data_IF_039041765257
#
_entry.id   IF_039041765257
#
_cell.length_a   1.000
_cell.length_b   1.000
_cell.length_c   1.000
_cell.angle_alpha   90.00
_cell.angle_beta   90.00
_cell.angle_gamma   90.00
#
_symmetry.space_group_name_H-M   'P 1'
#
loop_
_entity.id
_entity.type
_entity.pdbx_description
1 polymer ?
#
# COMPACT_ATOMS: atom_id res chain seq x y z
N UNK A 1 3.84 21.11 23.66
CA UNK A 1 2.29 20.44 22.49
C UNK A 1 2.53 20.35 20.99
N UNK A 2 3.04 19.00 20.95
CA UNK A 2 3.73 19.00 19.23
C UNK A 2 2.64 18.02 19.19
N UNK A 3 2.12 17.86 17.62
CA UNK A 3 1.64 16.70 16.93
C UNK A 3 2.09 16.45 16.07
N UNK A 4 2.82 15.35 15.75
CA UNK A 4 2.84 14.78 14.23
C UNK A 4 1.98 14.13 13.72
N UNK A 5 1.33 14.49 12.54
CA UNK A 5 0.76 13.55 11.85
C UNK A 5 0.83 13.65 10.11
N UNK A 6 0.49 12.80 9.84
CA UNK A 6 0.81 12.15 8.37
C UNK A 6 -0.46 11.09 7.79
N UNK A 7 -0.68 11.17 6.61
CA UNK A 7 -1.31 9.85 5.37
C UNK A 7 -0.32 9.16 4.70
N UNK A 8 -0.81 8.02 4.68
CA UNK A 8 0.19 7.20 3.90
C UNK A 8 1.70 7.17 3.90
N UNK A 9 2.78 7.48 3.09
CA UNK A 9 4.01 7.53 3.52
C UNK A 9 4.50 8.84 4.90
N UNK A 10 3.43 9.78 4.66
CA UNK A 10 3.64 10.69 5.93
C UNK A 10 2.99 10.15 7.52
N UNK A 11 1.99 9.08 6.86
CA UNK A 11 2.03 8.25 8.05
C UNK A 11 2.85 7.49 8.76
N UNK A 12 3.88 6.85 8.18
CA UNK A 12 4.65 6.33 8.28
C UNK A 12 5.96 6.79 8.92
N UNK A 13 6.21 7.74 8.23
CA UNK A 13 7.25 9.27 8.55
C UNK A 13 6.51 9.50 9.86
N UNK A 14 5.79 9.78 10.51
CA UNK A 14 4.57 10.10 11.54
C UNK A 14 5.10 8.98 12.46
N UNK A 15 5.34 7.62 12.40
CA UNK A 15 5.24 6.79 13.48
C UNK A 15 6.95 6.73 13.78
N UNK A 16 7.25 6.65 12.49
CA UNK A 16 9.46 6.13 12.36
C UNK A 16 10.12 7.71 13.13
N UNK A 17 9.52 8.91 12.95
CA UNK A 17 9.62 9.97 13.98
C UNK A 17 9.29 9.63 15.67
N UNK A 18 8.10 9.09 15.87
CA UNK A 18 7.54 8.61 17.57
C UNK A 18 9.25 7.94 17.81
N UNK A 19 9.21 6.67 16.97
CA UNK A 19 10.29 5.88 17.67
C UNK A 19 11.24 5.93 17.56
N UNK A 20 11.48 7.16 16.86
CA UNK A 20 12.83 7.56 17.22
C UNK A 20 13.29 9.16 17.95
N UNK A 21 11.68 9.81 18.66
CA UNK A 21 12.19 10.36 19.37
C UNK A 21 12.72 10.57 20.92
N UNK A 22 14.09 10.57 20.72
CA UNK A 22 14.63 10.30 21.75
C UNK A 22 14.60 12.25 23.03
N UNK A 23 14.45 13.22 22.63
CA UNK A 23 14.53 14.14 23.27
C UNK A 23 13.04 14.12 23.91
N UNK A 24 11.93 13.66 23.31
CA UNK A 24 10.82 13.87 24.10
C UNK A 24 10.00 15.06 23.42
N UNK A 25 10.24 15.33 21.85
CA UNK A 25 9.79 16.47 21.55
C UNK A 25 8.29 16.31 20.95
N UNK A 26 7.49 15.02 20.70
CA UNK A 26 6.46 14.15 20.06
C UNK A 26 5.62 14.45 21.35
N UNK A 27 4.52 15.19 21.32
CA UNK A 27 3.84 14.91 22.65
C UNK A 27 2.28 13.82 22.43
N UNK A 28 2.42 13.60 20.80
CA UNK A 28 1.32 13.09 20.30
C UNK A 28 1.08 12.65 18.93
N UNK A 29 1.20 11.61 18.24
CA UNK A 29 0.94 11.35 16.86
C UNK A 29 -0.37 10.37 16.31
N UNK A 30 -0.72 11.08 14.86
CA UNK A 30 -1.96 10.96 14.36
C UNK A 30 -1.50 10.44 12.64
N UNK A 31 -2.25 8.90 12.66
CA UNK A 31 -1.19 8.36 11.10
C UNK A 31 -2.41 7.76 11.00
N UNK A 32 -2.56 8.00 9.66
CA UNK A 32 -3.85 7.59 8.90
C UNK A 32 -3.14 6.79 7.85
N UNK A 33 -3.56 5.98 7.31
CA UNK A 33 -3.16 4.43 6.43
C UNK A 33 -1.58 4.72 6.04
N UNK A 34 -0.82 4.37 7.08
CA UNK A 34 0.33 4.66 7.19
C UNK A 34 1.32 3.25 6.84
N UNK A 35 2.18 3.46 5.90
CA UNK A 35 3.24 3.20 4.80
C UNK A 35 3.97 2.73 6.35
N UNK A 36 4.24 1.64 6.72
CA UNK A 36 5.38 0.88 7.44
C UNK A 36 5.61 -0.36 7.28
N UNK A 37 6.69 -0.73 7.53
CA UNK A 37 7.30 -1.82 7.49
C UNK A 37 8.31 -2.01 8.91
N UNK A 38 8.14 -3.24 9.49
CA UNK A 38 8.02 -3.74 10.75
C UNK A 38 9.43 -4.68 10.64
N UNK A 39 10.18 -4.15 11.66
CA UNK A 39 10.89 -5.84 12.42
C UNK A 39 10.48 -6.79 11.92
N UNK A 40 11.22 -8.13 11.98
CA UNK A 40 10.79 -9.50 11.78
C UNK A 40 10.61 -9.85 13.30
N UNK A 41 9.14 -9.93 13.88
CA UNK A 41 8.98 -10.73 15.03
C UNK A 41 7.96 -12.07 14.97
N UNK A 42 8.50 -13.61 15.33
CA UNK A 42 7.59 -14.32 14.95
C UNK A 42 6.61 -14.56 15.94
N UNK A 43 6.87 -13.85 17.05
CA UNK A 43 5.54 -14.31 18.03
C UNK A 43 4.74 -12.51 17.84
N UNK A 44 4.25 -12.01 16.70
CA UNK A 44 2.96 -11.58 16.37
C UNK A 44 2.49 -12.27 15.68
N UNK A 45 0.90 -11.79 15.84
CA UNK A 45 -0.03 -12.28 14.97
C UNK A 45 -1.54 -11.56 15.51
N UNK A 46 -1.83 -11.73 13.92
CA UNK A 46 -3.06 -10.72 13.51
C UNK A 46 -4.31 -11.93 13.51
N UNK A 47 -5.30 -12.03 14.29
CA UNK A 47 -6.96 -12.45 14.19
C UNK A 47 -7.52 -11.70 13.77
N UNK A 48 -8.64 -12.24 12.36
CA UNK A 48 -9.91 -11.77 11.92
C UNK A 48 -10.75 -12.67 11.20
N UNK A 49 -11.66 -13.21 12.12
CA UNK A 49 -12.74 -13.55 11.56
C UNK A 49 -11.55 -15.76 12.33
N UNK A 50 -12.40 -16.34 10.91
CA UNK A 50 -11.41 -17.61 11.07
C UNK A 50 -9.44 -17.29 10.45
N UNK A 51 -9.69 -16.23 9.96
CA UNK A 51 -8.13 -16.28 9.63
C UNK A 51 -6.93 -15.50 10.84
N UNK A 52 -5.88 -16.33 10.98
CA UNK A 52 -4.62 -15.66 11.50
C UNK A 52 -3.48 -15.57 10.76
N UNK A 53 -2.94 -14.71 10.33
CA UNK A 53 -1.50 -14.00 9.94
C UNK A 53 -0.70 -13.98 10.69
N UNK A 54 0.69 -14.66 10.67
CA UNK A 54 1.75 -14.46 11.87
C UNK A 54 2.75 -14.40 11.12
N UNK A 55 3.21 -13.47 12.37
CA UNK A 55 4.34 -12.57 12.23
C UNK A 55 4.26 -11.09 11.45
N UNK A 56 4.73 -10.27 11.50
CA UNK A 56 4.73 -8.53 11.49
C UNK A 56 4.67 -7.91 10.00
N UNK A 57 3.87 -8.93 9.66
CA UNK A 57 3.53 -8.42 7.71
C UNK A 57 4.68 -8.60 7.16
N UNK A 58 4.78 -7.64 5.95
CA UNK A 58 5.36 -7.23 4.77
C UNK A 58 6.12 -6.18 4.13
N UNK A 59 7.46 -6.43 3.89
CA UNK A 59 7.58 -4.96 3.36
C UNK A 59 7.12 -4.39 2.47
N UNK A 60 7.26 -3.04 1.98
CA UNK A 60 6.49 -2.13 0.94
C UNK A 60 7.11 -3.01 -0.04
N UNK A 61 8.28 -3.25 -0.59
CA UNK A 61 8.76 -3.67 -2.06
C UNK A 61 8.54 -5.42 -2.18
N UNK A 62 7.70 -6.17 -1.03
CA UNK A 62 7.35 -7.30 -0.67
C UNK A 62 5.76 -7.48 -1.53
N UNK A 63 5.15 -6.50 -0.49
CA UNK A 63 3.66 -6.77 -1.28
C UNK A 63 3.29 -5.58 -2.57
N UNK A 64 4.11 -4.61 -2.89
CA UNK A 64 4.60 -4.14 -4.47
C UNK A 64 4.97 -5.40 -5.57
N UNK A 65 5.81 -5.86 -5.28
CA UNK A 65 6.10 -6.67 -6.56
C UNK A 65 5.98 -7.68 -6.88
N UNK A 66 5.06 -8.09 -5.24
CA UNK A 66 3.96 -9.58 -5.65
C UNK A 66 2.39 -8.67 -6.69
N UNK A 67 2.18 -7.50 -5.88
CA UNK A 67 0.84 -6.90 -6.42
C UNK A 67 1.35 -6.36 -8.21
N UNK A 68 2.27 -5.96 -8.50
CA UNK A 68 2.66 -6.05 -9.92
C UNK A 68 2.52 -6.74 -10.95
N UNK A 69 2.70 -8.65 -10.05
CA UNK A 69 2.77 -9.48 -10.92
C UNK A 69 1.41 -9.85 -10.78
N UNK A 70 0.21 -9.97 -9.86
CA UNK A 70 -0.98 -10.86 -10.07
C UNK A 70 -1.83 -9.76 -10.46
N UNK A 71 -2.11 -8.62 -9.81
CA UNK A 71 -2.87 -7.45 -9.89
C UNK A 71 -3.51 -7.88 -11.44
N UNK A 72 -2.64 -7.49 -12.48
CA UNK A 72 -3.64 -7.28 -13.68
C UNK A 72 -4.28 -8.50 -14.44
N UNK A 73 -3.68 -9.76 -13.96
CA UNK A 73 -4.63 -10.67 -14.07
C UNK A 73 -5.71 -11.16 -13.03
N UNK A 74 -5.66 -10.35 -12.28
CA UNK A 74 -6.88 -10.92 -11.12
C UNK A 74 -8.03 -10.01 -11.76
N UNK A 75 -7.30 -9.19 -11.93
CA UNK A 75 -8.95 -7.80 -12.63
C UNK A 75 -9.97 -8.91 -13.81
N UNK A 76 -9.44 -10.08 -14.47
CA UNK A 76 -10.28 -10.99 -15.30
C UNK A 76 -11.28 -11.44 -14.09
N UNK A 77 -11.52 -11.43 -12.80
CA UNK A 77 -12.63 -11.99 -11.60
C UNK A 77 -13.06 -10.56 -11.09
N UNK A 78 -12.76 -9.52 -11.35
CA UNK A 78 -13.71 -8.29 -11.14
C UNK A 78 -13.41 -7.49 -12.32
N UNK A 79 -15.16 -7.90 -12.81
CA UNK A 79 -15.03 -7.25 -14.37
C UNK A 79 -15.42 -5.60 -14.50
N UNK A 80 -16.17 -5.84 -13.16
CA UNK A 80 -17.07 -4.17 -12.21
C UNK A 80 -16.05 -3.42 -11.98
N UNK A 81 -14.83 -3.44 -11.30
CA UNK A 81 -13.78 -2.99 -10.61
C UNK A 81 -13.58 -1.38 -10.99
N UNK A 82 -13.43 -0.65 -9.93
CA UNK A 82 -13.04 0.46 -11.06
C UNK A 82 -11.82 0.48 -11.61
N UNK A 83 -11.87 1.50 -12.72
CA UNK A 83 -10.73 1.30 -13.70
C UNK A 83 -10.45 0.08 -14.35
N UNK A 84 -11.16 -0.59 -14.34
CA UNK A 84 -10.54 -2.09 -15.19
C UNK A 84 -10.49 -2.13 -16.14
N UNK A 85 -11.26 -0.93 -17.50
CA UNK A 85 -10.64 -1.15 -18.61
C UNK A 85 -9.68 -0.38 -19.07
N UNK A 86 -8.64 0.05 -18.41
CA UNK A 86 -7.71 0.70 -18.02
C UNK A 86 -6.27 -0.71 -17.96
N UNK A 87 -6.60 -1.70 -17.60
CA UNK A 87 -5.83 -2.92 -17.61
C UNK A 87 -6.29 -3.89 -19.19
N UNK A 88 -5.52 -3.23 -20.09
CA UNK A 88 -6.14 -3.48 -21.48
C UNK A 88 -5.26 -4.94 -21.77
N UNK A 89 -4.73 -5.25 -21.16
CA UNK A 89 -3.61 -6.65 -20.97
C UNK A 89 -4.07 -7.41 -20.21
N UNK A 90 -4.69 -7.45 -19.14
CA UNK A 90 -4.92 -8.61 -17.90
C UNK A 90 -4.69 -10.03 -19.04
N UNK A 91 -5.44 -10.67 -20.20
CA UNK A 91 -5.17 -11.57 -20.27
C UNK A 91 -3.85 -11.83 -20.94
N UNK A 92 -3.53 -11.12 -21.48
CA UNK A 92 -1.97 -11.49 -21.99
C UNK A 92 -0.54 -11.62 -20.34
N UNK A 93 -1.07 -11.41 -19.52
CA UNK A 93 -0.92 -11.39 -17.88
C UNK A 93 -0.81 -12.68 -17.31
N UNK A 94 -2.31 -12.71 -17.51
CA UNK A 94 -2.84 -14.49 -16.95
C UNK A 94 -2.26 -15.02 -17.92
N UNK A 95 -1.53 -15.52 -18.88
CA UNK A 95 -1.00 -15.80 -20.14
C UNK A 95 0.06 -16.12 -19.95
N UNK A 96 1.31 -15.28 -19.37
CA UNK A 96 2.33 -14.94 -19.43
C UNK A 96 2.44 -15.93 -17.92
N UNK A 97 1.85 -15.84 -16.33
CA UNK A 97 2.00 -16.15 -15.26
C UNK A 97 1.45 -17.88 -15.71
N UNK A 98 0.82 -17.77 -16.36
CA UNK A 98 0.71 -19.67 -16.81
C UNK A 98 1.97 -20.01 -17.19
N UNK A 99 2.30 -19.57 -18.33
CA UNK A 99 3.62 -20.26 -19.05
C UNK A 99 4.61 -20.24 -18.38
N UNK A 100 4.54 -19.38 -16.85
CA UNK A 100 6.01 -19.02 -16.35
C UNK A 100 5.43 -20.39 -14.93
N UNK A 101 4.74 -21.09 -14.92
CA UNK A 101 4.35 -22.70 -14.27
C UNK A 101 3.65 -21.22 -12.66
N UNK A 102 3.17 -20.24 -12.23
CA UNK A 102 2.91 -18.92 -11.61
C UNK A 102 1.23 -19.36 -11.06
N UNK A 103 0.57 -19.92 -12.45
CA UNK A 103 -0.91 -19.78 -11.81
C UNK A 103 -0.77 -21.85 -12.73
N UNK A 104 -1.72 -21.69 -11.87
CA UNK A 104 -1.78 -22.94 -12.70
C UNK A 104 -3.75 -23.67 -13.06
N UNK A 105 -4.22 -22.82 -12.90
CA UNK A 105 -5.46 -23.05 -14.32
C UNK A 105 -5.54 -22.68 -15.20
N UNK A 106 -6.53 -23.31 -15.96
CA UNK A 106 -6.00 -23.37 -17.27
C UNK A 106 -7.13 -22.52 -17.99
N UNK A 107 -8.04 -21.96 -17.84
CA UNK A 107 -9.38 -21.18 -17.92
C UNK A 107 -9.08 -19.78 -17.81
N UNK A 108 -8.96 -19.21 -18.47
CA UNK A 108 -8.77 -17.48 -18.03
C UNK A 108 -9.11 -16.95 -17.24
N UNK A 109 -11.14 -17.40 -17.23
CA UNK A 109 -11.30 -16.83 -15.90
C UNK A 109 -11.09 -17.99 -14.52
N UNK A 110 -10.60 -18.83 -14.40
CA UNK A 110 -10.30 -19.52 -13.30
C UNK A 110 -8.95 -18.95 -13.19
N UNK A 111 -7.76 -18.67 -14.07
CA UNK A 111 -6.75 -17.52 -13.92
C UNK A 111 -7.00 -16.40 -13.36
N UNK A 112 -7.42 -16.14 -13.38
CA UNK A 112 -8.52 -14.25 -12.62
C UNK A 112 -8.47 -14.72 -11.14
N UNK A 113 -9.60 -15.77 -10.88
CA UNK A 113 -9.52 -16.38 -9.31
C UNK A 113 -8.39 -17.25 -8.86
N UNK A 114 -7.94 -17.48 -8.98
CA UNK A 114 -6.52 -18.40 -8.76
C UNK A 114 -5.59 -16.83 -8.45
N UNK A 115 -5.19 -16.06 -9.47
CA UNK A 115 -4.67 -14.57 -9.16
C UNK A 115 -5.10 -13.81 -7.75
N UNK A 116 -6.30 -13.43 -8.00
CA UNK A 116 -7.20 -13.62 -7.09
C UNK A 116 -6.86 -13.61 -5.35
N UNK A 117 -7.44 -15.11 -5.63
CA UNK A 117 -6.66 -15.89 -4.42
C UNK A 117 -5.51 -15.78 -3.69
N UNK A 118 -4.41 -15.14 -4.51
CA UNK A 118 -3.11 -15.46 -4.79
C UNK A 118 -2.62 -14.00 -4.14
N UNK A 119 -3.56 -13.21 -3.94
CA UNK A 119 -3.24 -11.81 -3.29
C UNK A 119 -3.86 -12.19 -2.11
N UNK A 120 -4.89 -12.40 -1.85
CA UNK A 120 -5.38 -12.90 -0.55
C UNK A 120 -4.82 -13.67 0.32
N UNK A 121 -4.25 -14.78 -0.14
CA UNK A 121 -3.34 -15.64 0.72
C UNK A 121 -2.56 -14.82 0.78
N UNK A 122 -1.70 -13.72 0.39
CA UNK A 122 -0.55 -13.22 0.22
C UNK A 122 -0.80 -12.02 1.77
N UNK A 123 -2.20 -11.68 1.63
CA UNK A 123 -2.37 -10.97 2.80
C UNK A 123 -3.51 -9.55 3.00
N UNK A 124 -3.83 -9.55 1.27
CA UNK A 124 -4.72 -8.82 1.16
C UNK A 124 -6.14 -8.81 1.70
N UNK A 125 -6.86 -8.01 1.97
CA UNK A 125 -8.53 -8.19 2.44
C UNK A 125 -9.48 -8.40 1.79
N UNK A 126 -10.28 -9.14 1.42
CA UNK A 126 -11.20 -9.58 0.62
C UNK A 126 -12.09 -8.16 0.29
N UNK A 127 -12.03 -6.86 0.86
CA UNK A 127 -12.48 -6.12 0.82
C UNK A 127 -11.97 -4.89 -0.20
N UNK A 128 -10.77 -5.55 -0.37
CA UNK A 128 -9.74 -4.96 -1.52
C UNK A 128 -9.88 -5.82 -2.97
N UNK A 129 -10.80 -6.89 -2.90
CA UNK A 129 -10.64 -7.51 -4.26
C UNK A 129 -10.90 -6.12 -5.89
N UNK A 130 -11.49 -5.51 -5.39
CA UNK A 130 -12.10 -4.83 -6.71
C UNK A 130 -11.48 -3.40 -7.01
N UNK A 131 -10.35 -3.41 -5.98
CA UNK A 131 -9.85 -2.32 -6.12
C UNK A 131 -8.08 -2.64 -6.71
N UNK A 132 -7.94 -4.08 -7.37
CA UNK A 132 -6.77 -4.26 -7.62
C UNK A 132 -6.35 -3.85 -9.14
N UNK A 133 -7.48 -3.77 -9.81
CA UNK A 133 -7.65 -3.20 -11.12
C UNK A 133 -6.76 -1.59 -11.11
N UNK A 134 -7.50 -0.67 -10.44
CA UNK A 134 -7.22 0.40 -10.48
C UNK A 134 -6.09 1.03 -9.71
N UNK A 135 -5.35 0.11 -8.65
CA UNK A 135 -4.09 0.07 -7.97
C UNK A 135 -3.06 -0.65 -9.03
N UNK A 136 -3.48 -0.99 -9.68
CA UNK A 136 -2.41 -1.40 -10.90
C UNK A 136 -2.20 -0.38 -11.88
N UNK A 137 -3.39 0.50 -12.49
CA UNK A 137 -3.52 1.38 -13.19
C UNK A 137 -2.82 2.65 -12.28
N UNK A 138 -2.81 2.68 -11.54
CA UNK A 138 -1.98 4.10 -10.62
C UNK A 138 -0.69 3.70 -10.83
N UNK A 139 0.33 2.89 -11.55
CA UNK A 139 2.04 2.57 -11.36
C UNK A 139 2.69 2.21 -10.50
N UNK A 140 2.11 0.77 -10.07
CA UNK A 140 3.31 0.07 -8.75
C UNK A 140 4.21 -0.03 -9.17
N UNK A 141 4.59 -0.29 -10.61
CA UNK A 141 5.91 -0.81 -10.98
C UNK A 141 6.58 0.43 -10.68
N UNK A 142 6.69 2.22 -11.04
CA UNK A 142 7.11 3.04 -11.03
C UNK A 142 7.48 3.26 -9.44
N UNK A 143 6.75 2.72 -8.76
CA UNK A 143 7.22 2.86 -7.10
C UNK A 143 8.27 2.03 -6.56
N UNK A 144 7.84 0.42 -7.17
CA UNK A 144 8.52 -0.45 -7.03
C UNK A 144 10.11 -0.22 -7.33
N UNK A 145 10.42 0.43 -8.57
CA UNK A 145 11.68 0.75 -9.16
C UNK A 145 12.62 1.80 -8.15
N UNK A 146 10.90 3.06 -7.98
CA UNK A 146 11.74 4.02 -6.92
C UNK A 146 12.18 3.64 -5.43
N UNK A 147 11.83 3.15 -5.04
CA UNK A 147 12.32 2.09 -3.80
C UNK A 147 13.27 1.13 -3.54
N UNK A 148 13.00 0.15 -4.94
CA UNK A 148 14.19 -0.67 -4.68
C UNK A 148 15.48 -0.06 -5.43
N UNK A 149 15.33 1.15 -5.77
CA UNK A 149 16.77 1.95 -6.57
C UNK A 149 17.15 3.03 -4.63
N UNK A 150 16.39 3.38 -4.15
CA UNK A 150 16.22 3.89 -2.88
C UNK A 150 16.88 3.03 -1.67
N UNK A 151 16.58 1.18 -1.73
CA UNK A 151 17.06 0.86 -0.82
C UNK A 151 18.18 -0.17 -1.10
N UNK A 152 18.48 -0.32 -2.16
CA UNK A 152 19.84 -1.06 -3.20
C UNK A 152 20.63 0.71 -3.08
N UNK A 153 19.88 1.87 -3.02
CA UNK A 153 21.37 2.82 -3.47
C UNK A 153 21.77 2.84 -4.72
N UNK A 154 20.66 2.26 -5.50
CA UNK A 154 21.32 2.84 -6.65
C UNK A 154 21.22 3.59 -7.69
N UNK A 155 22.32 4.12 -8.74
CA UNK A 155 21.41 5.35 -9.29
C UNK A 155 20.61 5.41 -10.64
N UNK A 156 20.51 5.89 -11.12
CA UNK A 156 19.69 6.56 -12.23
C UNK A 156 19.79 5.64 -13.79
N UNK A 157 21.93 5.90 -13.64
CA UNK A 157 22.37 5.12 -14.89
C UNK A 157 22.45 3.81 -14.65
N UNK A 158 22.63 2.77 -13.51
CA UNK A 158 22.66 1.60 -13.27
C UNK A 158 21.31 0.67 -13.81
N UNK A 159 19.95 1.33 -14.45
CA UNK A 159 18.95 0.79 -15.31
C UNK A 159 18.82 -0.12 -14.19
N UNK A 160 18.49 0.07 -13.28
CA UNK A 160 18.00 -1.43 -11.77
C UNK A 160 16.74 -2.26 -12.59
N UNK A 161 16.95 -3.73 -12.98
CA UNK A 161 15.94 -4.44 -13.72
C UNK A 161 15.31 -3.67 -15.42
N UNK A 162 16.38 -3.30 -15.72
CA UNK A 162 16.07 -2.61 -17.07
C UNK A 162 14.97 -1.68 -16.97
N UNK A 163 14.64 -1.39 -16.14
CA UNK A 163 14.22 0.19 -16.08
C UNK A 163 14.71 1.57 -16.01
N UNK A 164 14.32 2.33 -16.97
CA UNK A 164 14.38 3.87 -16.20
C UNK A 164 13.12 5.22 -16.57
N UNK A 165 13.44 6.28 -16.69
CA UNK A 165 12.59 7.11 -16.49
C UNK A 165 12.61 8.42 -17.66
N UNK A 166 11.79 8.37 -18.45
CA UNK A 166 11.68 9.20 -19.39
C UNK A 166 10.46 10.05 -19.49
N UNK A 167 10.71 10.91 -20.54
CA UNK A 167 9.50 11.91 -21.17
C UNK A 167 9.05 10.64 -22.14
N UNK A 168 7.45 10.50 -22.74
CA UNK A 168 7.45 9.57 -23.49
C UNK A 168 6.56 10.27 -24.28
N UNK A 169 6.10 9.82 -25.70
CA UNK A 169 5.31 10.53 -26.48
C UNK A 169 3.89 9.62 -26.48
N UNK A 170 2.34 10.26 -27.34
CA UNK A 170 1.77 9.37 -27.38
C UNK A 170 1.38 7.61 -27.62
N UNK A 171 2.85 7.32 -28.48
CA UNK A 171 3.22 5.84 -29.03
C UNK A 171 4.32 5.01 -27.86
N UNK A 172 4.70 5.99 -26.78
CA UNK A 172 5.19 5.25 -26.13
C UNK A 172 6.70 5.75 -25.94
N UNK A 173 7.24 6.38 -27.15
CA UNK A 173 8.60 6.15 -26.64
C UNK A 173 9.27 7.10 -26.24
N UNK A 174 10.14 6.81 -26.08
CA UNK A 174 10.73 8.29 -24.70
C UNK A 174 11.20 9.26 -26.10
N UNK A 175 11.66 10.14 -25.36
CA UNK A 175 11.61 11.69 -26.00
C UNK A 175 12.40 12.82 -24.97
N UNK A 176 13.23 13.83 -25.63
CA UNK A 176 13.36 15.11 -24.56
C UNK A 176 12.05 15.80 -24.08
N UNK A 177 12.07 15.77 -22.45
CA UNK A 177 11.35 16.47 -21.81
C UNK A 177 11.36 17.76 -22.18
N UNK A 178 10.11 18.12 -22.77
CA UNK A 178 9.68 19.74 -22.90
C UNK A 178 9.90 20.38 -21.72
N UNK A 179 10.93 21.57 -21.72
CA UNK A 179 10.93 22.68 -21.10
C UNK A 179 10.34 23.22 -19.88
N UNK A 180 9.21 23.53 -20.95
CA UNK A 180 8.19 24.30 -20.22
C UNK A 180 7.28 23.20 -18.72
N UNK A 181 7.62 22.17 -19.67
CA UNK A 181 6.98 20.94 -18.60
C UNK A 181 7.92 20.50 -17.27
N UNK A 182 8.97 20.67 -17.92
CA UNK A 182 10.09 20.02 -16.66
C UNK A 182 10.24 21.25 -16.18
N UNK A 183 9.84 22.58 -15.97
CA UNK A 183 9.83 24.14 -15.05
C UNK A 183 8.51 23.53 -14.48
N UNK A 184 7.67 23.13 -14.53
CA UNK A 184 6.11 23.28 -13.81
C UNK A 184 6.25 21.99 -12.94
N UNK A 185 6.98 20.24 -13.68
CA UNK A 185 7.17 19.49 -12.81
C UNK A 185 8.47 19.82 -11.56
N UNK A 186 9.40 20.40 -11.85
CA UNK A 186 10.65 20.79 -10.75
C UNK A 186 9.44 21.54 -9.71
N UNK A 187 8.39 21.81 -9.72
CA UNK A 187 7.76 22.68 -8.94
C UNK A 187 6.30 22.10 -8.30
N UNK A 188 5.67 20.84 -8.88
CA UNK A 188 4.92 20.42 -8.36
C UNK A 188 4.91 19.03 -8.20
N UNK A 189 5.78 18.29 -8.81
CA UNK A 189 5.85 16.85 -8.56
C UNK A 189 5.52 16.51 -7.23
N UNK A 190 4.90 15.16 -7.10
CA UNK A 190 4.57 14.34 -6.09
C UNK A 190 5.64 13.85 -5.75
N UNK A 191 6.77 13.78 -5.78
CA UNK A 191 8.29 12.55 -5.89
C UNK A 191 8.51 11.27 -6.08
N UNK A 192 7.91 10.97 -7.57
CA UNK A 192 7.35 9.79 -8.16
C UNK A 192 7.06 10.18 -9.69
N UNK A 193 7.71 9.11 -10.67
CA UNK A 193 6.91 9.08 -12.10
C UNK A 193 5.51 8.24 -11.95
N UNK A 194 4.23 8.09 -12.73
CA UNK A 194 4.34 8.99 -13.45
C UNK A 194 4.20 10.36 -13.14
N UNK A 195 4.61 11.35 -14.12
CA UNK A 195 4.35 13.04 -14.09
C UNK A 195 4.87 13.72 -15.06
N UNK A 196 3.33 14.11 -15.46
CA UNK A 196 3.36 14.83 -16.60
C UNK A 196 3.82 14.03 -18.12
N UNK A 197 4.01 14.02 -18.83
CA UNK A 197 5.08 12.92 -19.44
C UNK A 197 6.01 12.15 -19.07
N UNK A 198 6.64 12.25 -17.84
CA UNK A 198 7.79 11.36 -17.74
C UNK A 198 6.82 10.20 -16.77
N UNK A 199 7.74 9.01 -17.56
CA UNK A 199 7.02 7.71 -16.99
C UNK A 199 8.22 7.01 -16.71
N UNK A 200 7.99 5.90 -16.29
CA UNK A 200 8.64 4.44 -16.39
C UNK A 200 9.09 3.67 -17.70
N UNK A 201 10.39 3.35 -18.45
CA UNK A 201 10.34 3.08 -19.63
C UNK A 201 11.16 1.56 -19.36
N UNK A 202 11.02 0.64 -20.26
CA UNK A 202 11.38 -0.67 -20.39
C UNK A 202 12.48 -0.60 -21.26
N UNK A 203 13.53 -0.59 -20.84
CA UNK A 203 14.90 -0.67 -22.05
C UNK A 203 15.17 -1.45 -22.58
N UNK A 204 14.99 -2.73 -21.73
CA UNK A 204 14.98 -4.18 -22.46
C UNK A 204 13.70 -4.65 -23.45
N UNK A 205 12.55 -3.65 -23.71
CA UNK A 205 11.95 -3.92 -24.69
C UNK A 205 12.45 -3.96 -26.12
N UNK A 206 12.18 -5.23 -27.01
CA UNK A 206 12.82 -5.89 -28.05
C UNK A 206 12.72 -5.30 -29.31
N UNK A 207 11.85 -3.75 -29.33
CA UNK A 207 12.15 -2.57 -30.15
C UNK A 207 12.47 -1.97 -30.05
N UNK A 208 13.27 -1.83 -29.06
CA UNK A 208 14.14 -0.52 -27.99
C UNK A 208 12.97 0.05 -27.07
N UNK A 209 13.62 0.68 -26.32
CA UNK A 209 13.29 1.80 -24.77
C UNK A 209 11.53 1.62 -25.14
N UNK A 210 10.50 1.90 -24.50
CA UNK A 210 9.00 1.87 -24.49
C UNK A 210 8.57 2.21 -23.23
N UNK A 211 7.89 3.10 -22.97
CA UNK A 211 7.06 3.42 -22.06
C UNK A 211 6.12 1.67 -21.07
N UNK A 212 6.62 1.70 -20.01
CA UNK A 212 6.77 -0.18 -19.55
C UNK A 212 5.22 -0.65 -19.64
N UNK A 213 4.48 0.18 -19.67
CA UNK A 213 2.51 -0.04 -19.70
C UNK A 213 3.06 -0.78 -20.60
N UNK A 214 3.25 -0.28 -22.15
CA UNK A 214 3.00 -0.34 -23.47
C UNK A 214 3.92 -1.48 -24.16
N UNK A 215 5.29 -2.05 -23.48
CA UNK A 215 6.77 -2.39 -23.51
C UNK A 215 6.21 -3.98 -23.81
N UNK A 216 7.02 -5.12 -24.11
CA UNK A 216 7.09 -6.15 -24.60
C UNK A 216 7.63 -7.18 -23.60
N UNK A 217 7.70 -7.49 -22.55
CA UNK A 217 8.28 -8.99 -22.09
C UNK A 217 9.48 -9.49 -23.02
N UNK A 218 10.56 -9.53 -22.90
CA UNK A 218 11.57 -9.65 -23.92
C UNK A 218 12.03 -11.64 -24.20
N UNK A 219 11.45 -11.46 -22.89
CA UNK A 219 11.71 -13.32 -23.11
C UNK A 219 10.63 -14.33 -23.51
N UNK A 220 9.48 -13.67 -23.74
CA UNK A 220 8.12 -14.04 -24.40
C UNK A 220 7.25 -13.20 -26.22
N UNK A 221 8.11 -12.23 -26.15
CA UNK A 221 7.53 -11.13 -26.83
C UNK A 221 6.16 -10.46 -27.02
N UNK A 222 5.33 -10.99 -25.77
CA UNK A 222 4.39 -10.25 -25.49
C UNK A 222 3.75 -8.94 -24.92
N UNK A 223 3.24 -8.13 -24.90
CA UNK A 223 2.59 -7.15 -24.58
C UNK A 223 1.97 -7.49 -23.21
N UNK A 224 2.21 -7.66 -22.24
CA UNK A 224 2.13 -8.44 -20.92
C UNK A 224 2.31 -7.32 -19.51
N UNK A 225 2.68 -6.34 -19.85
CA UNK A 225 2.95 -5.55 -19.05
C UNK A 225 4.45 -5.75 -18.45
N UNK A 226 5.07 -5.94 -19.66
CA UNK A 226 6.90 -6.39 -18.97
C UNK A 226 7.12 -7.13 -17.56
N UNK A 227 6.70 -8.12 -18.06
CA UNK A 227 6.46 -9.18 -16.96
C UNK A 227 7.81 -9.46 -16.30
N UNK A 228 8.98 -9.56 -17.32
CA UNK A 228 10.37 -9.87 -17.35
C UNK A 228 10.97 -8.99 -15.92
N UNK A 229 10.53 -8.29 -15.95
CA UNK A 229 10.75 -6.68 -15.45
C UNK A 229 10.49 -6.73 -14.05
N UNK A 230 9.03 -7.08 -14.32
CA UNK A 230 8.09 -7.48 -12.82
C UNK A 230 9.04 -8.75 -11.84
N UNK A 231 9.32 -9.49 -12.58
CA UNK A 231 9.81 -11.01 -11.92
C UNK A 231 11.25 -10.44 -11.47
N UNK A 232 11.90 -9.65 -12.03
CA UNK A 232 13.46 -9.25 -11.71
C UNK A 232 13.01 -8.52 -10.58
N UNK A 233 12.08 -7.57 -10.60
CA UNK A 233 11.54 -6.67 -9.26
C UNK A 233 11.15 -7.53 -7.74
N UNK A 234 10.82 -8.48 -8.31
CA UNK A 234 10.24 -9.91 -7.49
C UNK A 234 11.63 -10.16 -7.07
N UNK A 235 12.28 -10.63 -7.50
CA UNK A 235 13.91 -11.49 -7.34
C UNK A 235 14.55 -10.32 -6.41
N UNK A 236 14.36 -8.95 -6.70
CA UNK A 236 15.08 -8.44 -5.12
C UNK A 236 14.68 -8.33 -3.88
N UNK A 237 13.53 -9.10 -3.87
CA UNK A 237 13.04 -9.21 -2.42
C UNK A 237 12.83 -10.29 -1.69
N UNK A 238 12.67 -11.59 -2.75
CA UNK A 238 12.90 -12.80 -2.17
C UNK A 238 13.83 -13.73 -2.76
N UNK A 239 14.50 -13.02 -3.74
CA UNK A 239 15.79 -13.75 -4.36
C UNK A 239 17.14 -13.49 -3.55
N UNK A 240 18.68 -13.94 -4.26
CA UNK A 240 19.53 -13.98 -3.71
C UNK A 240 20.45 -13.53 -4.30
N UNK A 241 20.57 -12.81 -5.30
CA UNK A 241 20.88 -11.73 -6.42
C UNK A 241 22.35 -11.08 -5.42
N UNK A 242 23.59 -10.52 -6.02
CA UNK A 242 24.08 -9.44 -5.34
C UNK A 242 22.89 -7.81 -4.94
N UNK A 243 22.76 -8.00 -6.04
CA UNK A 243 21.30 -6.76 -6.09
C UNK A 243 20.48 -7.01 -5.17
N UNK A 244 19.63 -7.87 -4.97
CA UNK A 244 18.59 -8.87 -3.92
C UNK A 244 18.88 -8.91 -2.68
N UNK A 245 20.38 -8.52 -2.58
CA UNK A 245 20.56 -8.68 -1.03
C UNK A 245 21.25 -6.85 -0.79
N UNK A 246 21.85 -6.71 -1.59
CA UNK A 246 21.65 -4.67 -1.39
C UNK A 246 20.23 -4.61 -1.30
N UNK A 247 19.50 -4.35 -1.90
CA UNK A 247 17.77 -4.03 -1.40
C UNK A 247 17.45 -4.59 -0.55
N UNK A 248 17.69 -5.82 -0.06
CA UNK A 248 17.36 -6.33 1.49
C UNK A 248 18.07 -5.83 2.46
N UNK A 249 19.25 -5.38 2.42
CA UNK A 249 19.52 -4.58 3.18
C UNK A 249 19.28 -3.21 3.44
N UNK A 250 18.95 -2.78 2.58
CA UNK A 250 18.48 -0.94 2.57
C UNK A 250 17.06 -1.15 3.28
N UNK A 251 16.00 -2.17 3.09
CA UNK A 251 14.60 -2.46 3.45
C UNK A 251 15.45 -2.63 5.11
N UNK A 252 16.25 -3.87 5.73
CA UNK A 252 16.05 -3.55 6.84
C UNK A 252 16.47 -2.41 8.03
N UNK A 253 17.23 -1.42 7.12
CA UNK A 253 17.66 -0.61 7.56
C UNK A 253 16.61 0.39 8.12
N UNK A 254 15.57 0.67 7.22
CA UNK A 254 14.51 1.06 7.86
C UNK A 254 13.32 0.65 8.37
N UNK A 255 13.36 -0.45 8.90
CA UNK A 255 12.07 -0.96 9.29
C UNK A 255 11.94 -0.63 10.82
N UNK A 256 10.51 -0.29 11.20
CA UNK A 256 10.41 0.37 12.81
C UNK A 256 10.40 -0.97 13.66
N UNK A 257 10.46 -0.46 14.90
CA UNK A 257 10.01 -1.05 15.93
C UNK A 257 9.03 -1.34 16.47
N UNK A 258 8.09 -0.20 16.16
CA UNK A 258 7.11 -0.42 17.10
C UNK A 258 6.80 -0.12 17.99
N UNK A 259 8.29 0.34 19.03
CA UNK A 259 8.25 1.04 19.92
C UNK A 259 8.44 2.40 19.85
N UNK A 260 7.28 3.16 20.63
CA UNK A 260 6.79 4.58 20.71
C UNK A 260 7.42 5.33 22.42
N UNK A 261 7.94 4.46 23.30
CA UNK A 261 8.24 5.19 24.46
C UNK A 261 6.91 5.48 25.48
N UNK A 262 5.51 5.03 24.99
CA UNK A 262 4.48 5.25 25.47
C UNK A 262 3.70 6.50 24.95
N UNK A 263 4.44 7.06 23.82
CA UNK A 263 3.60 8.32 23.16
C UNK A 263 2.32 7.78 22.76
N UNK A 264 1.19 8.92 22.95
CA UNK A 264 0.08 8.73 22.54
C UNK A 264 -0.22 8.96 21.02
N UNK A 265 -1.03 7.84 20.93
CA UNK A 265 -0.53 7.47 19.41
C UNK A 265 -1.73 7.02 18.85
N UNK A 266 -2.65 7.44 17.44
CA UNK A 266 -3.71 7.66 16.80
C UNK A 266 -3.32 6.61 15.53
N UNK A 267 -3.78 5.56 15.45
CA UNK A 267 -3.67 5.23 13.28
C UNK A 267 -5.06 5.20 13.56
N UNK A 268 -5.62 5.75 12.03
CA UNK A 268 -6.92 5.23 11.24
C UNK A 268 -6.39 4.84 10.00
N UNK A 269 -7.46 3.47 9.54
CA UNK A 269 -6.74 2.56 8.38
C UNK A 269 -8.01 2.31 8.06
N UNK A 270 -8.25 2.24 6.69
CA UNK A 270 -9.49 1.72 5.69
C UNK A 270 -9.19 -0.20 5.26
N UNK A 271 -10.10 -0.63 5.81
CA UNK A 271 -10.11 -1.82 5.74
C UNK A 271 -9.44 -2.52 4.11
N UNK A 272 -10.52 -1.71 3.40
CA UNK A 272 -10.03 -1.95 1.96
C UNK A 272 -8.89 -1.21 1.30
N UNK A 273 -7.69 -1.12 1.59
CA UNK A 273 -6.69 -0.38 1.53
C UNK A 273 -5.88 -1.39 0.00
N UNK A 274 -6.32 -1.35 -0.96
CA UNK A 274 -5.55 -1.92 -1.77
C UNK A 274 -4.10 -1.91 -2.06
N UNK A 275 -3.50 -0.27 -1.34
CA UNK A 275 -2.20 0.36 -1.60
C UNK A 275 -1.38 -0.14 -1.02
N UNK A 276 -1.59 0.02 0.48
CA UNK A 276 -0.83 -0.06 1.70
C UNK A 276 -1.38 -1.05 2.74
N UNK A 277 -1.55 -2.55 2.31
CA UNK A 277 -2.27 -3.01 3.22
C UNK A 277 -2.52 -2.87 4.51
N UNK A 278 -3.34 -3.27 5.45
CA UNK A 278 -3.82 -2.92 6.97
C UNK A 278 -3.38 -4.75 7.45
N UNK A 279 -3.46 -5.41 6.78
CA UNK A 279 -2.97 -6.58 7.27
C UNK A 279 -1.45 -7.15 7.17
N UNK A 280 -0.54 -6.03 6.41
CA UNK A 280 0.87 -5.84 6.40
C UNK A 280 1.24 -4.65 7.33
N UNK A 281 0.44 -3.62 7.96
CA UNK A 281 0.77 -2.13 8.04
C UNK A 281 0.18 -2.30 9.54
N UNK A 282 -0.99 -1.19 9.89
CA UNK A 282 -1.36 -0.88 11.31
C UNK A 282 -1.67 -2.46 11.80
N UNK A 283 -2.71 -3.35 11.50
CA UNK A 283 -2.60 -4.24 12.48
C UNK A 283 -1.31 -4.95 12.99
N UNK A 284 -0.37 -5.57 12.14
CA UNK A 284 0.58 -6.18 12.92
C UNK A 284 1.56 -4.53 13.74
N UNK A 285 1.32 -3.67 13.01
CA UNK A 285 1.99 -2.78 14.10
C UNK A 285 1.50 -2.59 15.41
N UNK A 286 0.05 -2.70 15.33
CA UNK A 286 -0.66 -2.49 16.97
C UNK A 286 -0.29 -3.81 17.52
N UNK A 287 -0.24 -4.55 17.02
CA UNK A 287 0.41 -6.48 17.57
C UNK A 287 1.85 -6.20 18.22
N UNK A 288 2.89 -5.22 17.57
CA UNK A 288 4.20 -5.38 17.63
C UNK A 288 3.99 -4.67 18.56
N UNK A 289 3.54 -3.49 18.78
CA UNK A 289 3.48 -2.09 19.88
C UNK A 289 3.23 -2.59 21.31
N UNK A 290 2.45 -3.43 21.28
CA UNK A 290 1.93 -4.46 22.11
C UNK A 290 2.81 -5.52 23.30
N UNK A 291 4.12 -5.86 22.22
CA UNK A 291 5.17 -6.46 22.68
C UNK A 291 6.33 -6.07 22.96
N UNK A 292 6.50 -4.51 21.97
CA UNK A 292 7.72 -4.04 22.40
C UNK A 292 7.74 -2.68 23.47
N UNK A 293 6.90 -2.30 23.30
CA UNK A 293 6.53 -0.93 24.32
C UNK A 293 6.19 -1.06 25.52
N UNK A 294 6.72 -0.47 26.22
CA UNK A 294 6.88 -0.83 27.72
C UNK A 294 5.67 -0.22 28.56
N UNK A 295 5.02 0.72 27.60
CA UNK A 295 3.49 1.63 28.15
C UNK A 295 2.70 1.79 26.57
N UNK A 296 2.19 0.76 25.96
CA UNK A 296 1.56 0.64 24.80
C UNK A 296 0.64 1.86 25.29
N UNK A 297 0.43 2.66 24.06
CA UNK A 297 -0.73 3.74 23.72
C UNK A 297 -1.05 3.86 22.72
N UNK A 298 -0.91 2.83 21.91
CA UNK A 298 -1.25 2.91 20.28
C UNK A 298 -2.98 2.60 20.33
N UNK A 299 -3.76 3.31 19.66
CA UNK A 299 -5.11 3.56 19.65
C UNK A 299 -5.55 3.35 17.83
N UNK A 300 -6.19 2.19 17.70
CA UNK A 300 -6.29 1.66 15.99
C UNK A 300 -7.83 1.95 15.73
N UNK A 301 -7.70 2.49 14.91
CA UNK A 301 -9.28 2.94 14.41
C UNK A 301 -9.16 2.07 12.94
N UNK A 302 -9.90 1.17 12.48
CA UNK A 302 -10.17 0.08 11.61
C UNK A 302 -11.30 0.53 10.54
N UNK A 303 -11.45 1.10 9.45
CA UNK A 303 -12.82 1.72 8.59
C UNK A 303 -13.23 0.83 7.66
N UNK A 304 -14.17 0.23 8.08
CA UNK A 304 -14.92 -0.63 6.58
C UNK A 304 -15.68 0.18 5.52
N UNK A 305 -15.45 0.05 4.40
CA UNK A 305 -15.52 0.37 3.06
C UNK A 305 -14.83 1.46 3.15
N UNK A 306 -13.20 1.73 3.23
CA UNK A 306 -12.18 2.93 2.86
C UNK A 306 -11.11 2.40 2.51
N UNK A 307 -11.18 2.82 1.47
CA UNK A 307 -9.29 2.60 0.22
C UNK A 307 -8.51 3.64 0.23
N UNK A 308 -7.57 3.53 0.01
CA UNK A 308 -6.29 3.97 0.29
C UNK A 308 -6.31 5.67 -0.10
N UNK A 309 -7.40 6.20 -1.50
CA UNK A 309 -7.31 7.40 -1.94
C UNK A 309 -8.06 8.18 -1.79
N UNK A 310 -9.29 8.11 -1.17
CA UNK A 310 -10.38 9.00 -1.15
C UNK A 310 -11.20 9.16 -2.54
N UNK A 311 -11.16 8.40 -3.49
CA UNK A 311 -11.29 8.44 -4.89
C UNK A 311 -12.93 8.74 -4.83
N UNK A 312 -13.31 9.90 -5.61
CA UNK A 312 -14.92 10.11 -6.04
C UNK A 312 -14.76 10.13 -7.42
N UNK A 313 -14.08 8.61 -8.33
CA UNK A 313 -14.52 8.36 -9.69
C UNK A 313 -15.35 7.05 -9.61
N UNK A 314 -16.07 7.14 -10.76
CA UNK A 314 -17.03 6.10 -11.02
C UNK A 314 -16.53 4.89 -10.65
N UNK A 315 -17.75 3.82 -9.69
CA UNK A 315 -17.19 2.85 -9.09
C UNK A 315 -16.79 2.98 -8.01
N UNK A 316 -15.86 4.06 -7.26
CA UNK A 316 -15.75 4.25 -5.98
C UNK A 316 -16.41 4.62 -5.44
N UNK A 317 -17.06 5.92 -5.30
CA UNK A 317 -18.25 6.78 -4.97
C UNK A 317 -19.44 5.92 -4.06
N UNK A 318 -19.71 4.95 -4.90
CA UNK A 318 -20.55 4.11 -4.91
C UNK A 318 -20.35 2.83 -3.73
N UNK A 319 -18.78 2.56 -3.39
CA UNK A 319 -18.61 1.27 -3.04
C UNK A 319 -17.63 1.57 -1.66
N UNK A 320 -17.00 2.76 -1.68
CA UNK A 320 -16.02 2.97 -0.79
C UNK A 320 -16.32 4.94 0.24
N UNK A 321 -16.04 5.33 1.17
CA UNK A 321 -15.82 5.82 1.89
C UNK A 321 -14.55 6.93 1.97
N UNK A 322 -14.69 7.92 1.88
CA UNK A 322 -13.65 8.87 2.13
C UNK A 322 -12.94 8.77 3.43
N UNK A 323 -11.39 8.62 3.68
CA UNK A 323 -10.74 8.50 4.59
C UNK A 323 -10.90 9.55 5.57
N UNK A 324 -10.32 10.90 5.09
CA UNK A 324 -10.09 12.34 5.48
C UNK A 324 -10.72 12.46 6.38
N UNK A 325 -12.42 12.98 6.73
CA UNK A 325 -12.89 13.06 7.84
C UNK A 325 -12.38 12.14 8.74
N UNK A 326 -12.62 11.21 8.63
CA UNK A 326 -12.02 10.56 10.28
C UNK A 326 -10.64 10.80 10.53
N UNK A 327 -9.72 11.17 9.75
CA UNK A 327 -8.34 11.48 9.53
C UNK A 327 -8.38 13.22 11.18
N UNK A 328 -9.13 13.90 10.77
CA UNK A 328 -9.47 14.93 11.20
C UNK A 328 -9.91 14.71 12.13
N UNK A 329 -11.07 14.06 12.49
CA UNK A 329 -11.48 13.25 13.61
C UNK A 329 -10.31 13.12 14.49
N UNK A 330 -9.68 12.38 14.23
CA UNK A 330 -8.36 11.49 15.20
C UNK A 330 -7.48 12.90 15.67
N UNK A 331 -7.49 14.00 14.59
CA UNK A 331 -6.51 15.02 15.04
C UNK A 331 -6.99 15.88 16.56
N UNK A 332 -8.22 16.25 15.96
CA UNK A 332 -9.38 16.31 16.88
C UNK A 332 -9.49 16.23 18.73
N UNK A 333 -8.81 14.69 18.18
CA UNK A 333 -9.34 13.95 19.73
C UNK A 333 -8.14 13.75 20.29
N UNK A 334 -6.49 13.41 19.31
CA UNK A 334 -5.66 13.73 20.18
C UNK A 334 -5.39 15.23 20.67
N UNK A 335 -5.89 16.61 19.99
CA UNK A 335 -5.34 17.43 20.61
C UNK A 335 -6.36 17.22 21.90
N UNK A 336 -7.49 16.76 21.70
CA UNK A 336 -8.67 16.99 22.94
C UNK A 336 -8.09 16.39 24.10
N UNK A 337 -7.47 15.17 23.79
CA UNK A 337 -6.49 14.61 24.81
C UNK A 337 -5.36 15.32 25.33
N UNK A 338 -4.69 15.66 24.75
CA UNK A 338 -3.07 16.71 24.97
C UNK A 338 -3.87 17.96 25.79
N UNK A 339 -4.88 18.74 25.37
CA UNK A 339 -5.05 19.76 25.94
C UNK A 339 -5.89 19.57 26.99
N UNK A 340 -6.95 18.67 27.01
CA UNK A 340 -7.81 18.74 28.00
C UNK A 340 -7.73 17.61 29.23
N UNK A 341 -7.12 16.71 28.65
CA UNK A 341 -6.93 15.30 29.57
C UNK A 341 -7.77 14.58 29.20
N UNK A 342 -8.47 14.46 27.88
CA UNK A 342 -9.77 13.59 27.79
C UNK A 342 -9.05 12.50 27.42
N UNK A 343 -9.64 11.40 27.63
CA UNK A 343 -9.08 9.41 27.72
C UNK A 343 -9.36 9.37 26.13
N UNK A 344 -8.35 8.96 25.55
CA UNK A 344 -8.55 8.54 23.99
C UNK A 344 -9.42 7.39 23.62
N UNK A 345 -10.45 7.23 23.19
CA UNK A 345 -11.11 6.15 22.85
C UNK A 345 -10.70 4.85 22.45
N UNK A 346 -10.72 3.63 22.80
CA UNK A 346 -10.25 2.56 22.61
C UNK A 346 -10.36 1.96 21.21
N UNK A 347 -9.42 0.96 20.52
CA UNK A 347 -9.51 0.96 19.53
C UNK A 347 -10.42 0.00 19.06
N UNK A 348 -11.02 0.06 17.71
CA UNK A 348 -12.23 0.02 17.15
C UNK A 348 -12.75 0.13 15.64
N UNK A 349 -13.31 -1.40 15.34
CA UNK A 349 -13.90 -0.83 14.04
C UNK A 349 -14.87 -0.05 13.53
N UNK A 350 -14.66 0.79 13.07
CA UNK A 350 -15.82 1.32 12.61
C UNK A 350 -16.45 1.28 11.33
N UNK A 351 -17.72 1.16 11.12
CA UNK A 351 -18.33 0.89 9.85
C UNK A 351 -18.85 2.34 8.92
N UNK A 352 -18.36 3.14 8.41
CA UNK A 352 -18.91 4.05 7.09
C UNK A 352 -19.72 3.21 6.45
N UNK A 353 -20.84 4.19 5.73
CA UNK A 353 -21.27 3.61 4.82
C UNK A 353 -21.55 4.22 3.61
N UNK A 354 -21.16 3.98 2.29
CA UNK A 354 -21.12 4.54 1.16
C UNK A 354 -22.28 5.26 1.09
N UNK A 355 -22.50 6.54 -0.24
CA UNK A 355 -23.07 7.25 -0.04
C UNK A 355 -23.80 6.61 -1.71
N UNK A 356 -25.54 6.91 -1.32
CA UNK A 356 -25.98 7.48 -2.79
C UNK A 356 -25.08 7.59 -3.69
N UNK A 357 -24.93 7.25 -4.86
CA UNK A 357 -24.47 8.09 -5.96
C UNK A 357 -23.08 8.72 -5.67
N UNK A 358 -22.52 8.75 -4.37
CA UNK A 358 -21.50 9.54 -3.88
C UNK A 358 -21.77 10.09 -3.06
N UNK A 359 -23.09 10.52 -3.06
CA UNK A 359 -22.95 11.62 -2.06
C UNK A 359 -23.28 11.28 -0.47
N UNK A 360 -22.63 12.14 0.67
CA UNK A 360 -22.15 11.72 1.96
C UNK A 360 -23.06 12.97 2.86
N UNK A 361 -23.69 12.57 3.59
CA UNK A 361 -23.92 13.28 4.79
C UNK A 361 -23.51 12.52 6.21
N UNK A 362 -23.96 12.89 7.47
CA UNK A 362 -23.46 12.84 8.52
C UNK A 362 -24.08 11.41 8.68
N UNK A 363 -25.08 10.71 8.11
CA UNK A 363 -25.31 9.08 8.80
C UNK A 363 -24.20 8.56 8.43
N UNK A 364 -23.38 8.73 7.13
CA UNK A 364 -22.75 7.89 6.37
C UNK A 364 -21.11 7.50 6.99
N UNK A 365 -20.63 9.00 8.02
CA UNK A 365 -19.51 9.32 9.34
C UNK A 365 -20.07 8.29 10.97
N UNK A 366 -20.35 7.39 11.04
CA UNK A 366 -20.22 7.12 12.67
C UNK A 366 -18.92 7.52 13.41
N UNK A 367 -19.57 8.02 14.35
CA UNK A 367 -18.42 8.50 15.18
C UNK A 367 -17.38 8.02 15.51
N UNK A 368 -16.23 8.33 16.07
CA UNK A 368 -15.36 7.18 16.91
C UNK A 368 -16.10 7.35 18.16
N UNK A 369 -15.98 6.31 18.95
CA UNK A 369 -16.86 5.83 20.13
C UNK A 369 -16.23 5.80 21.14
N UNK A 370 -15.98 6.89 22.45
CA UNK A 370 -15.21 5.75 23.99
C UNK A 370 -15.74 4.55 24.18
N UNK A 371 -17.12 4.13 24.00
CA UNK A 371 -17.33 3.01 24.27
C UNK A 371 -18.30 2.27 23.57
N UNK A 372 -17.59 1.20 22.36
CA UNK A 372 -17.70 1.21 21.21
C UNK A 372 -18.60 -0.50 21.71
N UNK A 373 -19.34 -0.72 20.81
CA UNK A 373 -20.14 -1.63 20.84
C UNK A 373 -18.97 -2.94 21.32
N UNK A 374 -19.06 -4.18 21.91
CA UNK A 374 -17.98 -5.24 22.22
C UNK A 374 -17.77 -5.81 21.00
N UNK A 375 -19.03 -6.15 19.55
CA UNK A 375 -18.33 -6.56 18.68
C UNK A 375 -17.58 -6.07 17.77
N UNK A 376 -17.16 -4.96 17.65
CA UNK A 376 -16.03 -3.43 17.04
C UNK A 376 -15.28 -3.54 18.15
N UNK A 377 -14.98 -3.69 18.72
CA UNK A 377 -13.62 -3.22 19.84
C UNK A 377 -12.68 -4.00 19.39
N UNK A 378 -11.18 -3.48 19.15
CA UNK A 378 -10.10 -4.51 18.51
C UNK A 378 -9.24 -4.56 19.99
N UNK A 379 -9.09 -5.96 20.17
CA UNK A 379 -7.95 -5.99 21.31
C UNK A 379 -6.66 -6.25 20.85
N UNK A 380 -5.76 -5.67 21.65
CA UNK A 380 -3.97 -6.25 21.40
C UNK A 380 -3.30 -6.38 22.80
N UNK A 381 -2.59 -7.64 22.49
CA UNK A 381 -1.73 -8.01 24.05
C UNK A 381 -0.95 -8.97 23.90
N UNK A 382 0.38 -8.57 24.54
CA UNK A 382 1.31 -9.90 24.06
C UNK A 382 1.78 -10.02 22.94
N UNK A 383 1.31 -9.28 21.64
CA UNK A 383 2.27 -9.58 20.34
C UNK A 383 0.34 -10.23 19.81
N UNK A 384 -0.56 -10.12 19.73
CA UNK A 384 -1.56 -10.62 19.26
C UNK A 384 -2.52 -9.94 19.43
N UNK A 385 -3.02 -9.01 17.90
CA UNK A 385 -4.19 -8.45 17.84
C UNK A 385 -5.44 -9.77 16.99
N UNK A 386 -6.57 -9.07 17.82
CA UNK A 386 -7.99 -9.49 17.36
C UNK A 386 -9.00 -8.23 16.46
N UNK A 387 -8.91 -8.58 15.58
CA UNK A 387 -9.94 -7.52 14.64
C UNK A 387 -11.43 -8.17 14.35
N UNK A 388 -12.50 -7.56 15.14
CA UNK A 388 -13.31 -7.76 14.86
C UNK A 388 -14.04 -7.68 12.77
N UNK A 389 -14.65 -8.53 12.57
CA UNK A 389 -15.25 -9.08 11.46
C UNK A 389 -15.79 -7.89 11.04
#
# INVERSE_FOLDING_TARGET
MVIVAGNSNGGGAALYAGENDREGLIDGIVAAQPQVQLRPDDRVSVVRGERTIEGTGRSLMDYFTYAILYQPCAAIATPNAPMRQAITQAEQRCHSLKERGLLQAETLPAQGLEALEKLQMYGWEPESDMLHASHYAIAPTATAVKYASSHGRFGVEERLCGYSFASVNEQGTPQPVPKNELAVIFATASGGAPVGSIDIVNDENPSGPMKDALSHSPSNGKQDYNLDGALCLRELVVGNSENALRVQAGIAEVQGSADLGGTSTIIVHGRSDARVPVGFTSRPYLALNSLTDHQPNVHFYELTNVEHFGARLPGYAENFVPIQPYHIDALEIMYAHLRHGTPLPPSQVIRPMPGEDGEFDSAHFPPILMEPHPSDTIRASMGRVEIPD
#
